data_IF_557613002491
#
_entry.id   IF_557613002491
#
_cell.length_a   1.000
_cell.length_b   1.000
_cell.length_c   1.000
_cell.angle_alpha   90.00
_cell.angle_beta   90.00
_cell.angle_gamma   90.00
#
_symmetry.space_group_name_H-M   'P 1'
#
loop_
_entity.id
_entity.type
_entity.pdbx_description
1 polymer ?
#
# COMPACT_ATOMS: atom_id res chain seq x y z
N UNK A 1 -21.52 -10.54 -1.50
CA UNK A 1 -21.58 -9.27 -1.97
C UNK A 1 -20.12 -9.49 -3.27
N UNK A 2 -19.02 -9.46 -2.91
CA UNK A 2 -17.86 -9.81 -3.28
C UNK A 2 -18.27 -11.19 -5.13
N UNK A 3 -18.92 -11.65 -4.50
CA UNK A 3 -19.46 -12.85 -5.69
C UNK A 3 -20.71 -12.58 -6.16
N UNK A 4 -21.32 -11.29 -6.39
CA UNK A 4 -22.13 -10.75 -7.08
C UNK A 4 -21.66 -9.69 -8.01
N UNK A 5 -20.51 -8.95 -7.54
CA UNK A 5 -19.70 -8.27 -8.23
C UNK A 5 -18.67 -9.20 -8.98
N UNK A 6 -18.52 -9.85 -9.01
CA UNK A 6 -18.07 -11.34 -10.14
C UNK A 6 -18.82 -11.59 -11.25
N UNK A 7 -19.78 -12.07 -10.70
CA UNK A 7 -20.72 -12.17 -11.87
C UNK A 7 -21.24 -11.58 -12.65
N UNK A 8 -21.52 -10.04 -12.50
CA UNK A 8 -21.59 -8.86 -13.41
C UNK A 8 -20.45 -8.52 -14.41
N UNK A 9 -19.47 -8.49 -13.79
CA UNK A 9 -18.18 -8.26 -14.42
C UNK A 9 -17.98 -10.01 -15.52
N UNK A 10 -18.52 -10.92 -15.23
CA UNK A 10 -17.97 -11.70 -16.10
C UNK A 10 -18.90 -11.99 -17.47
N UNK A 11 -20.80 -11.81 -16.65
CA UNK A 11 -21.20 -11.68 -17.13
C UNK A 11 -21.84 -10.41 -18.33
N UNK A 12 -21.07 -9.08 -18.19
CA UNK A 12 -20.99 -8.22 -19.31
C UNK A 12 -20.20 -8.30 -20.34
N UNK A 13 -19.76 -9.35 -20.25
CA UNK A 13 -18.71 -9.78 -21.58
C UNK A 13 -17.10 -8.54 -21.53
N UNK A 14 -17.31 -7.71 -21.01
CA UNK A 14 -16.08 -6.74 -20.92
C UNK A 14 -15.35 -7.07 -20.62
N UNK A 15 -14.47 -8.31 -20.63
CA UNK A 15 -13.44 -8.81 -20.50
C UNK A 15 -12.73 -9.52 -21.68
N UNK A 16 -11.97 -8.92 -22.80
CA UNK A 16 -10.89 -9.36 -23.05
C UNK A 16 -10.22 -9.90 -22.47
N UNK A 17 -9.33 -11.41 -22.58
CA UNK A 17 -8.49 -12.20 -21.50
C UNK A 17 -7.49 -11.06 -21.23
N UNK A 18 -7.23 -9.93 -21.00
CA UNK A 18 -6.33 -8.83 -20.42
C UNK A 18 -5.92 -8.90 -18.69
N UNK A 19 -4.99 -8.45 -18.32
CA UNK A 19 -4.52 -8.23 -16.80
C UNK A 19 -5.82 -8.59 -15.65
N UNK A 20 -6.95 -7.78 -15.93
CA UNK A 20 -8.37 -7.96 -15.37
C UNK A 20 -8.76 -8.91 -14.89
N UNK A 21 -8.83 -9.81 -16.22
CA UNK A 21 -9.51 -11.02 -16.44
C UNK A 21 -8.62 -12.11 -15.32
N UNK A 22 -7.49 -12.05 -15.20
CA UNK A 22 -6.58 -12.80 -14.75
C UNK A 22 -6.58 -12.68 -12.46
N UNK A 23 -6.51 -11.69 -12.44
CA UNK A 23 -7.05 -10.73 -11.08
C UNK A 23 -8.10 -11.68 -10.32
N UNK A 24 -8.76 -11.27 -11.58
CA UNK A 24 -10.62 -12.07 -11.07
C UNK A 24 -10.42 -13.50 -11.26
N UNK A 25 -9.50 -14.37 -12.12
CA UNK A 25 -9.19 -15.97 -12.01
C UNK A 25 -8.64 -16.02 -10.62
N UNK A 26 -7.52 -15.33 -10.63
CA UNK A 26 -6.92 -15.54 -9.20
C UNK A 26 -7.61 -15.27 -7.90
N UNK A 27 -8.64 -14.40 -7.26
CA UNK A 27 -9.75 -14.29 -6.95
C UNK A 27 -10.55 -15.28 -6.76
N UNK A 28 -11.01 -15.81 -7.46
CA UNK A 28 -11.62 -16.76 -7.79
C UNK A 28 -11.31 -18.14 -7.37
N UNK A 29 -10.12 -18.80 -8.07
CA UNK A 29 -9.10 -19.37 -7.40
C UNK A 29 -8.77 -19.36 -5.92
N UNK A 30 -8.49 -18.65 -5.41
CA UNK A 30 -8.50 -18.11 -4.19
C UNK A 30 -9.47 -18.95 -3.11
N UNK A 31 -10.82 -18.37 -3.81
CA UNK A 31 -12.01 -18.30 -2.72
C UNK A 31 -12.24 -19.37 -3.01
N UNK A 32 -12.09 -20.42 -4.07
CA UNK A 32 -12.43 -21.63 -4.28
C UNK A 32 -11.54 -22.67 -3.39
N UNK A 33 -10.17 -22.08 -3.10
CA UNK A 33 -9.05 -22.53 -1.62
C UNK A 33 -9.50 -22.61 -0.60
N UNK A 34 -10.66 -21.79 -0.17
CA UNK A 34 -10.92 -21.32 1.17
C UNK A 34 -10.73 -20.38 1.69
N UNK A 35 -9.98 -19.69 0.96
CA UNK A 35 -9.93 -17.99 1.16
C UNK A 35 -11.07 -17.32 1.60
N UNK A 36 -11.94 -16.93 3.37
CA UNK A 36 -12.59 -16.13 3.36
C UNK A 36 -12.79 -14.75 3.36
N UNK A 37 -12.15 -13.93 2.68
CA UNK A 37 -12.48 -13.01 2.15
C UNK A 37 -11.33 -12.73 0.70
N UNK A 38 -11.44 -12.47 -0.41
CA UNK A 38 -11.38 -12.38 -1.78
C UNK A 38 -11.96 -10.72 -2.09
N UNK A 39 -10.92 -10.12 -2.72
CA UNK A 39 -11.50 -8.71 -3.10
C UNK A 39 -11.11 -8.93 -4.73
N UNK A 40 -11.54 -8.40 -6.02
CA UNK A 40 -11.79 -7.95 -6.82
C UNK A 40 -11.90 -6.42 -7.57
N UNK A 41 -10.89 -5.93 -7.44
CA UNK A 41 -10.67 -4.16 -7.87
C UNK A 41 -10.41 -4.38 -9.48
N UNK A 42 -10.83 -2.98 -9.48
CA UNK A 42 -10.40 -2.43 -11.09
C UNK A 42 -9.10 -2.46 -11.00
N UNK A 43 -8.57 -2.75 -12.45
CA UNK A 43 -7.10 -2.79 -12.42
C UNK A 43 -6.65 -1.37 -12.84
N UNK A 44 -5.82 -0.77 -12.18
CA UNK A 44 -5.60 0.82 -12.72
C UNK A 44 -4.52 1.00 -13.61
N UNK A 45 -3.35 1.47 -13.17
CA UNK A 45 -1.90 1.28 -13.85
C UNK A 45 -0.97 0.59 -13.02
N UNK A 46 0.09 0.17 -13.80
CA UNK A 46 1.54 -0.23 -13.37
C UNK A 46 2.41 0.73 -12.23
N UNK A 47 1.62 2.06 -12.18
CA UNK A 47 2.56 3.67 -11.12
C UNK A 47 2.17 3.41 -9.80
N UNK A 48 3.00 3.24 -9.59
CA UNK A 48 2.65 3.01 -7.72
C UNK A 48 3.17 3.70 -6.81
N UNK A 49 3.11 3.86 -5.61
CA UNK A 49 3.46 5.08 -4.53
C UNK A 49 3.16 4.34 -3.51
N UNK A 50 3.66 4.18 -2.38
CA UNK A 50 3.30 3.72 -0.91
C UNK A 50 3.70 4.81 -0.26
N UNK A 51 2.76 5.25 0.55
CA UNK A 51 3.63 6.32 2.01
C UNK A 51 3.33 5.51 3.46
N UNK A 52 4.15 6.00 4.36
CA UNK A 52 4.90 5.16 5.39
C UNK A 52 4.91 5.67 6.39
N UNK A 53 3.91 5.99 7.31
CA UNK A 53 4.10 7.17 8.64
C UNK A 53 3.92 6.86 9.94
N UNK A 54 4.54 7.33 10.61
CA UNK A 54 4.35 7.23 12.70
C UNK A 54 3.50 7.63 13.13
N UNK A 55 2.53 8.17 14.16
CA UNK A 55 1.94 8.44 14.54
C UNK A 55 1.78 7.90 16.04
N UNK A 56 1.57 8.79 17.23
CA UNK A 56 1.60 9.04 18.55
C UNK A 56 -0.18 10.02 18.71
N UNK A 57 -0.73 8.63 19.38
CA UNK A 57 -2.31 9.40 19.91
C UNK A 57 -2.77 9.95 18.88
N UNK A 58 -2.97 9.72 17.78
CA UNK A 58 -3.93 10.76 16.90
C UNK A 58 -2.80 11.68 16.16
N UNK A 59 -1.45 11.88 16.86
CA UNK A 59 -0.72 12.70 15.72
C UNK A 59 0.18 12.36 15.31
N UNK A 60 0.28 12.82 13.57
CA UNK A 60 1.59 12.53 12.67
C UNK A 60 2.77 13.06 13.49
N UNK A 61 3.89 12.29 13.92
CA UNK A 61 5.17 12.39 13.93
C UNK A 61 5.87 12.59 12.61
N UNK A 62 6.30 11.35 11.64
CA UNK A 62 6.38 11.53 10.43
C UNK A 62 5.79 10.77 9.45
N UNK A 63 6.07 11.23 7.97
CA UNK A 63 5.60 10.34 6.74
C UNK A 63 6.54 9.99 5.69
N UNK A 64 6.85 9.38 4.94
CA UNK A 64 8.20 9.55 3.47
C UNK A 64 6.88 8.53 2.99
N UNK A 65 6.82 9.26 1.44
CA UNK A 65 6.38 8.87 0.25
C UNK A 65 7.78 7.96 -0.25
N UNK A 66 7.32 6.76 -0.92
CA UNK A 66 8.48 5.95 -1.95
C UNK A 66 7.33 5.15 -3.23
N UNK A 67 8.16 5.84 -4.07
CA UNK A 67 7.67 5.23 -5.29
C UNK A 67 8.57 3.83 -5.68
N UNK A 68 7.28 3.21 -6.24
CA UNK A 68 8.42 1.47 -6.56
C UNK A 68 8.58 1.79 -8.30
N UNK A 69 9.62 1.30 -8.55
CA UNK A 69 10.48 1.56 -9.82
C UNK A 69 10.03 0.56 -10.11
N UNK A 70 10.72 -0.93 -10.00
CA UNK A 70 10.73 -2.45 -10.27
C UNK A 70 9.88 -2.94 -9.06
N UNK A 71 9.18 -4.62 -9.77
CA UNK A 71 9.70 -5.55 -8.73
C UNK A 71 10.63 -6.57 -8.92
N UNK A 72 10.89 -6.74 -7.73
CA UNK A 72 11.62 -8.03 -7.79
C UNK A 72 11.26 -9.31 -7.80
N UNK A 73 11.51 -10.06 -8.76
CA UNK A 73 11.60 -11.45 -8.74
C UNK A 73 9.76 -11.62 -9.39
N UNK A 74 9.34 -10.35 -10.00
CA UNK A 74 8.32 -10.14 -10.90
C UNK A 74 8.06 -11.50 -11.98
N UNK A 75 8.86 -11.68 -12.70
CA UNK A 75 8.90 -13.08 -12.87
C UNK A 75 8.83 -14.35 -12.89
N UNK A 76 9.23 -14.50 -11.73
CA UNK A 76 8.23 -15.73 -10.84
C UNK A 76 7.11 -15.46 -9.95
N UNK A 77 5.99 -14.75 -10.34
CA UNK A 77 4.92 -13.98 -10.44
C UNK A 77 3.85 -14.52 -11.11
N UNK A 78 2.80 -15.17 -11.56
CA UNK A 78 1.83 -15.34 -13.04
C UNK A 78 1.30 -14.04 -13.28
N UNK A 79 1.26 -13.31 -12.76
CA UNK A 79 0.91 -11.54 -13.20
C UNK A 79 2.10 -10.65 -13.46
N UNK A 80 3.07 -11.11 -12.86
CA UNK A 80 4.24 -10.04 -13.54
C UNK A 80 4.66 -8.90 -12.62
N UNK A 81 3.48 -8.45 -11.85
CA UNK A 81 3.84 -7.24 -11.05
C UNK A 81 3.69 -7.63 -9.83
N UNK A 82 3.60 -8.97 -9.17
CA UNK A 82 3.30 -8.50 -7.80
C UNK A 82 5.00 -9.62 -7.45
N UNK A 83 5.58 -9.17 -5.99
CA UNK A 83 6.69 -9.42 -5.70
C UNK A 83 7.76 -8.51 -4.72
N UNK A 84 8.42 -8.57 -4.57
CA UNK A 84 9.20 -7.71 -3.49
C UNK A 84 9.94 -6.89 -4.24
N UNK A 85 9.32 -5.51 -3.48
CA UNK A 85 10.16 -4.07 -4.10
C UNK A 85 11.71 -4.06 -3.64
N UNK A 86 12.31 -4.51 -4.41
CA UNK A 86 13.71 -4.15 -3.93
C UNK A 86 14.44 -2.71 -4.57
N UNK A 87 13.70 -1.92 -5.56
CA UNK A 87 14.15 -1.00 -5.97
C UNK A 87 13.04 0.26 -5.59
N UNK A 88 13.52 1.54 -5.07
CA UNK A 88 12.39 2.34 -4.39
C UNK A 88 13.16 3.87 -5.00
N UNK A 89 12.11 5.18 -5.11
CA UNK A 89 12.74 6.90 -5.17
C UNK A 89 11.92 7.03 -3.96
N UNK A 90 12.56 7.65 -2.80
CA UNK A 90 12.11 8.77 -1.78
C UNK A 90 11.03 9.48 -2.73
N UNK A 91 10.11 9.83 -2.60
CA UNK A 91 8.62 10.70 -2.62
C UNK A 91 8.15 11.93 -1.90
N UNK A 92 8.39 13.45 -2.07
CA UNK A 92 8.11 13.51 -1.34
C UNK A 92 7.04 14.56 -2.20
N UNK A 93 5.75 13.81 -2.34
CA UNK A 93 4.35 14.70 -2.69
C UNK A 93 3.53 15.02 -1.85
N UNK A 94 3.70 16.18 -1.73
CA UNK A 94 2.52 16.63 -0.85
C UNK A 94 0.96 16.17 -1.12
N UNK A 95 0.73 15.81 -2.56
CA UNK A 95 -0.75 15.39 -2.54
C UNK A 95 -0.93 13.93 -1.89
N UNK A 96 0.24 13.22 -1.95
CA UNK A 96 0.33 11.69 -1.07
C UNK A 96 0.59 11.70 0.21
N UNK A 97 1.04 12.57 0.40
CA UNK A 97 1.14 12.77 2.01
C UNK A 97 -0.42 13.05 2.72
N UNK A 98 -1.26 13.95 1.71
CA UNK A 98 -2.44 14.44 2.16
C UNK A 98 -3.57 13.65 1.99
N UNK A 99 -3.33 12.51 0.84
CA UNK A 99 -4.44 11.64 0.82
C UNK A 99 -4.46 10.54 1.91
N UNK A 100 -2.61 10.33 2.36
CA UNK A 100 -2.74 9.22 3.10
C UNK A 100 -2.96 9.63 4.32
N UNK A 101 -2.81 10.61 5.14
CA UNK A 101 -2.98 10.93 6.26
C UNK A 101 -4.72 10.80 6.50
N UNK A 102 -5.32 11.13 5.03
CA UNK A 102 -7.18 11.57 5.26
C UNK A 102 -7.49 9.72 5.52
N UNK A 103 -6.95 8.85 4.33
CA UNK A 103 -7.17 7.12 5.13
C UNK A 103 -6.70 7.16 6.02
N UNK A 104 -6.35 7.16 6.46
CA UNK A 104 -5.53 6.71 8.16
C UNK A 104 -6.76 7.42 8.93
N UNK A 105 -6.98 8.66 8.77
CA UNK A 105 -7.74 9.28 10.25
C UNK A 105 -9.20 8.85 9.75
N UNK A 106 -9.86 8.15 8.54
CA UNK A 106 -10.88 7.63 8.46
C UNK A 106 -10.43 6.05 8.80
N UNK A 107 -9.39 5.54 8.83
CA UNK A 107 -9.27 3.85 8.87
C UNK A 107 -9.68 4.00 10.67
N UNK A 108 -8.86 5.60 11.48
CA UNK A 108 -8.31 5.53 12.74
C UNK A 108 -8.55 6.73 13.46
N UNK A 109 -9.46 7.28 14.36
CA UNK A 109 -9.51 8.34 15.06
C UNK A 109 -8.85 8.72 15.57
N UNK A 110 -7.92 8.28 16.14
CA UNK A 110 -7.09 7.85 16.52
C UNK A 110 -5.41 6.90 16.44
N UNK A 111 -5.08 7.29 15.79
CA UNK A 111 -3.85 6.32 15.00
C UNK A 111 -2.67 6.33 15.68
N UNK A 112 -2.15 5.16 16.25
CA UNK A 112 -0.48 4.94 16.85
C UNK A 112 -0.11 3.55 16.12
N UNK A 113 1.51 3.68 16.11
CA UNK A 113 1.94 3.23 15.27
C UNK A 113 2.35 3.41 14.38
N UNK A 114 2.71 2.37 13.36
CA UNK A 114 3.03 2.64 12.01
C UNK A 114 1.68 2.35 11.03
N UNK A 115 1.74 2.78 9.98
CA UNK A 115 0.74 2.96 8.97
C UNK A 115 1.73 3.24 7.92
N UNK A 116 0.86 2.35 6.93
CA UNK A 116 1.46 2.48 5.45
C UNK A 116 0.39 2.47 4.51
N UNK A 117 0.23 3.46 3.57
CA UNK A 117 -0.56 3.54 2.52
C UNK A 117 -0.34 3.18 1.26
N UNK A 118 -0.80 1.93 0.38
CA UNK A 118 -0.61 1.90 -0.91
C UNK A 118 -1.38 2.22 -2.13
N UNK A 119 -0.62 3.07 -3.08
CA UNK A 119 -1.69 3.71 -3.80
C UNK A 119 -1.12 3.77 -5.17
N UNK A 120 -2.29 3.25 -6.24
CA UNK A 120 -2.15 2.66 -7.72
C UNK A 120 -2.67 4.09 -8.14
N UNK A 121 -1.76 4.98 -9.60
CA UNK A 121 -2.47 5.88 -9.91
C UNK A 121 -3.60 5.21 -11.11
N UNK A 122 -4.90 6.23 -11.30
CA UNK A 122 -5.11 5.58 -12.67
C UNK A 122 -4.47 6.14 -13.94
N UNK A 123 -5.75 6.06 -14.70
CA UNK A 123 -4.78 6.81 -16.16
C UNK A 123 -4.99 7.82 -16.83
N UNK A 124 -5.63 8.36 -15.78
CA UNK A 124 -5.41 10.27 -15.51
C UNK A 124 -4.30 10.71 -14.43
N UNK A 125 -3.55 9.66 -14.12
CA UNK A 125 -2.57 10.15 -12.74
C UNK A 125 -3.10 10.61 -11.67
N UNK A 126 -4.31 10.22 -11.18
CA UNK A 126 -4.98 10.36 -9.75
C UNK A 126 -4.33 9.37 -9.23
N UNK A 127 -3.90 9.07 -7.85
CA UNK A 127 -3.69 8.74 -7.15
C UNK A 127 -4.54 8.00 -6.36
N UNK A 128 -4.95 6.63 -6.39
CA UNK A 128 -5.96 6.20 -5.53
C UNK A 128 -5.36 4.90 -4.32
N UNK A 129 -6.04 5.32 -3.31
CA UNK A 129 -5.65 3.94 -1.96
C UNK A 129 -6.04 3.02 -2.62
N UNK A 130 -4.98 1.47 -2.43
CA UNK A 130 -5.52 0.55 -2.88
C UNK A 130 -5.30 -0.58 -1.69
N UNK A 131 -4.78 -0.03 -0.48
CA UNK A 131 -4.24 -0.92 0.19
C UNK A 131 -3.62 -0.04 1.55
N UNK A 132 -4.10 -0.18 3.41
CA UNK A 132 -3.58 0.17 4.05
C UNK A 132 -3.20 -1.57 5.41
N UNK A 133 -2.00 -1.14 5.49
CA UNK A 133 -0.95 -1.82 6.63
C UNK A 133 -0.72 -1.28 7.57
N UNK A 134 -1.02 -2.13 8.71
CA UNK A 134 -0.92 -1.70 9.81
C UNK A 134 0.07 -2.25 11.17
N UNK A 135 1.34 -1.60 11.67
CA UNK A 135 2.17 -2.35 12.44
C UNK A 135 3.40 -2.83 11.80
N UNK A 136 3.49 -2.67 10.62
CA UNK A 136 4.78 -3.13 10.44
C UNK A 136 5.60 -2.37 9.57
N UNK A 137 6.86 -1.98 9.31
CA UNK A 137 8.13 -1.02 8.19
C UNK A 137 7.86 -1.90 6.59
N UNK A 138 8.18 -1.36 6.05
CA UNK A 138 8.51 -2.13 4.52
C UNK A 138 9.27 -2.67 4.47
N UNK A 139 9.55 -3.75 3.66
CA UNK A 139 10.64 -4.05 3.79
C UNK A 139 11.92 -3.73 3.21
N UNK A 140 11.74 -2.62 2.63
CA UNK A 140 12.45 -1.58 1.73
C UNK A 140 12.97 -0.45 2.81
N UNK A 141 12.43 -0.44 4.49
CA UNK A 141 12.05 0.90 5.02
C UNK A 141 13.83 0.97 5.61
N UNK A 142 14.80 0.75 5.30
CA UNK A 142 16.20 0.36 5.33
C UNK A 142 16.95 2.22 4.63
N UNK A 143 16.09 2.24 3.39
CA UNK A 143 16.46 3.32 2.14
C UNK A 143 15.83 4.73 3.14
N UNK A 144 14.75 4.75 3.46
CA UNK A 144 14.41 5.85 4.45
C UNK A 144 15.08 6.30 5.54
N UNK A 145 15.22 4.89 6.37
CA UNK A 145 16.15 5.45 6.96
C UNK A 145 17.83 5.70 6.98
N UNK A 146 18.69 5.37 5.65
CA UNK A 146 19.36 5.86 5.18
C UNK A 146 19.51 7.37 4.34
N UNK A 147 18.53 7.59 4.02
CA UNK A 147 17.90 9.34 3.34
C UNK A 147 17.67 9.99 4.49
N UNK A 148 17.81 9.73 5.62
CA UNK A 148 17.70 10.77 6.85
C UNK A 148 16.54 10.72 8.25
N UNK A 149 15.63 9.39 7.95
CA UNK A 149 14.37 9.12 8.62
C UNK A 149 14.25 7.82 9.10
N UNK A 150 14.55 7.75 10.50
CA UNK A 150 15.15 6.46 11.31
C UNK A 150 13.56 6.33 12.05
N UNK A 151 12.27 6.08 11.39
CA UNK A 151 11.06 5.73 11.78
C UNK A 151 11.26 4.47 12.50
N UNK A 152 11.67 3.62 12.40
CA UNK A 152 12.04 2.54 13.93
C UNK A 152 12.72 2.71 14.78
N UNK A 153 13.62 3.96 15.05
CA UNK A 153 14.69 4.20 16.21
C UNK A 153 13.37 5.14 17.01
N UNK A 154 13.08 6.01 16.40
CA UNK A 154 11.63 6.78 16.68
C UNK A 154 10.23 5.93 17.34
N UNK A 155 10.04 5.04 17.01
CA UNK A 155 9.14 4.18 17.00
C UNK A 155 9.50 3.49 18.75
N UNK A 156 10.93 2.84 18.71
CA UNK A 156 11.93 2.87 20.56
C UNK A 156 11.56 3.52 21.18
N UNK A 157 11.60 5.05 21.37
CA UNK A 157 11.65 6.01 22.15
C UNK A 157 10.28 6.05 22.55
N UNK A 158 9.48 6.37 21.30
CA UNK A 158 7.67 6.31 21.83
C UNK A 158 7.28 5.40 23.05
N UNK A 159 8.01 4.05 22.55
CA UNK A 159 8.02 3.15 23.27
C UNK A 159 8.26 3.00 24.92
N UNK A 160 9.09 3.39 24.49
CA UNK A 160 9.90 3.02 25.95
C UNK A 160 10.13 5.01 26.97
N UNK A 161 8.56 5.70 26.56
CA UNK A 161 8.21 6.89 26.60
C UNK A 161 9.90 8.01 27.06
N UNK A 162 10.88 7.51 26.07
CA UNK A 162 11.93 8.86 26.30
C UNK A 162 12.04 9.74 25.75
N UNK A 163 12.08 10.45 26.61
CA UNK A 163 12.09 12.17 25.37
C UNK A 163 12.77 12.39 24.47
N UNK A 164 12.85 12.07 22.52
CA UNK A 164 13.03 12.48 22.21
C UNK A 164 13.69 13.97 22.02
N UNK A 165 14.98 14.36 21.99
CA UNK A 165 15.17 15.79 21.38
C UNK A 165 16.30 15.78 20.38
N UNK A 166 15.64 16.33 18.98
CA UNK A 166 16.76 16.18 18.13
C UNK A 166 18.24 16.54 18.55
N UNK A 167 19.28 16.24 18.33
CA UNK A 167 20.10 16.13 18.72
C UNK A 167 20.43 16.68 17.16
#
# INVERSE_FOLDING_TARGET
>A
RACRAMRRTVAAGKGSLSNPSYELAKAWINYRNGWKITIAAEHLSDRTVTWQSLWRNGELIVGQGRSRLYWEMSNRTQSGVTGLTGTGKIENSHDIARRAIEVVLASDEKPHGIFSVDFTYDFNGVPNPTEINIGKFFTTHYFITKAGCNMPEMLVFFSAEINWSRS
#
